data_IF_971200887808
#
_entry.id   IF_971200887808
#
_cell.length_a   1.000
_cell.length_b   1.000
_cell.length_c   1.000
_cell.angle_alpha   90.00
_cell.angle_beta   90.00
_cell.angle_gamma   90.00
#
_symmetry.space_group_name_H-M   'P 1'
#
loop_
_entity.id
_entity.type
_entity.pdbx_description
1 polymer ?
#
# COMPACT_ATOMS: atom_id res chain seq x y z
N UNK A 1 23.50 21.04 84.89
CA UNK A 1 22.58 21.95 83.92
C UNK A 1 23.60 22.91 83.84
N UNK A 2 23.58 23.13 82.52
CA UNK A 2 24.93 24.55 82.44
C UNK A 2 24.46 25.70 81.73
N UNK A 3 23.89 26.67 82.89
CA UNK A 3 23.28 27.85 82.05
C UNK A 3 23.94 28.97 81.08
N UNK A 4 23.78 28.61 79.98
CA UNK A 4 24.69 29.45 79.18
C UNK A 4 24.65 31.42 79.57
N UNK A 5 25.43 31.82 80.02
CA UNK A 5 26.02 33.57 79.85
C UNK A 5 25.71 34.27 78.57
N UNK A 6 25.19 34.64 78.21
CA UNK A 6 25.47 35.65 77.11
C UNK A 6 26.95 36.37 77.60
N UNK A 7 27.66 36.56 76.72
CA UNK A 7 28.95 37.65 76.71
C UNK A 7 27.94 39.30 75.99
N UNK A 8 27.92 39.64 76.89
CA UNK A 8 27.20 41.18 76.50
C UNK A 8 28.70 41.87 75.92
N UNK A 9 28.76 42.21 74.63
CA UNK A 9 29.85 43.52 74.43
C UNK A 9 29.90 44.58 75.11
N UNK A 10 31.15 44.53 75.66
CA UNK A 10 31.53 46.40 76.61
C UNK A 10 30.89 47.42 75.58
N UNK A 11 29.95 48.17 76.08
CA UNK A 11 30.00 49.62 75.39
C UNK A 11 31.33 50.33 75.54
N UNK A 12 31.77 50.81 74.62
CA UNK A 12 32.86 51.83 74.52
C UNK A 12 32.45 52.95 74.54
N UNK A 13 32.69 53.94 75.36
CA UNK A 13 32.27 55.30 75.45
C UNK A 13 30.74 56.17 76.09
N UNK A 14 30.59 56.73 76.64
CA UNK A 14 29.30 57.10 76.60
C UNK A 14 29.50 58.67 75.61
N UNK A 15 28.03 58.13 74.79
CA UNK A 15 27.83 59.45 73.88
C UNK A 15 27.50 60.96 74.40
N UNK A 16 28.72 61.98 74.01
CA UNK A 16 28.13 63.81 74.95
C UNK A 16 26.95 64.10 74.33
N UNK A 17 26.00 63.29 73.47
CA UNK A 17 25.07 63.98 72.83
C UNK A 17 23.41 62.60 72.98
N UNK A 18 22.45 63.19 73.59
CA UNK A 18 21.17 62.00 73.00
C UNK A 18 20.88 61.66 71.91
N UNK A 19 21.05 60.53 71.95
CA UNK A 19 20.77 59.73 70.29
C UNK A 19 19.23 59.69 70.49
N UNK A 20 18.56 60.11 69.66
CA UNK A 20 16.88 60.26 69.42
C UNK A 20 16.77 59.10 68.80
N UNK A 21 17.62 58.18 67.91
CA UNK A 21 17.08 57.13 67.04
C UNK A 21 16.38 55.71 67.82
N UNK A 22 15.49 55.69 67.74
CA UNK A 22 15.19 54.11 68.20
C UNK A 22 15.51 52.69 67.46
N UNK A 23 16.28 52.24 67.96
CA UNK A 23 16.64 51.30 66.76
C UNK A 23 15.98 50.27 66.66
N UNK A 24 14.63 50.29 67.60
CA UNK A 24 13.86 49.14 67.00
C UNK A 24 12.99 49.74 65.91
N UNK A 25 12.42 50.95 65.74
CA UNK A 25 12.23 51.23 64.22
C UNK A 25 12.92 51.91 63.00
N UNK A 26 13.98 51.45 63.12
CA UNK A 26 15.17 51.65 61.44
C UNK A 26 14.52 50.46 61.31
N UNK A 27 14.10 50.75 59.72
CA UNK A 27 14.67 49.03 58.94
C UNK A 27 15.87 48.54 58.69
N UNK A 28 16.12 47.48 58.93
CA UNK A 28 17.62 47.17 58.99
C UNK A 28 17.97 46.76 57.64
N UNK A 29 18.64 47.75 57.19
CA UNK A 29 19.10 47.80 56.04
C UNK A 29 20.50 46.94 56.07
N UNK A 30 20.90 45.68 56.72
CA UNK A 30 21.64 44.91 56.45
C UNK A 30 21.70 44.19 55.07
N UNK A 31 22.86 45.07 54.23
CA UNK A 31 23.11 44.32 53.19
C UNK A 31 23.62 43.20 53.31
N UNK A 32 22.74 42.18 52.81
CA UNK A 32 22.93 40.74 53.15
C UNK A 32 24.24 40.62 51.91
N UNK A 33 25.57 40.49 53.13
CA UNK A 33 26.97 40.64 52.31
C UNK A 33 26.65 40.47 50.76
N UNK A 34 26.43 40.72 49.55
CA UNK A 34 26.42 40.47 48.39
C UNK A 34 27.51 39.99 47.77
N UNK A 35 28.48 40.20 47.98
CA UNK A 35 29.43 39.26 47.74
C UNK A 35 29.68 38.05 48.16
N UNK A 36 28.32 36.99 48.86
CA UNK A 36 28.17 35.89 48.92
C UNK A 36 27.50 35.58 47.52
N UNK A 37 26.86 36.05 47.19
CA UNK A 37 25.86 36.08 46.31
C UNK A 37 26.41 35.83 44.65
N UNK A 38 27.60 36.69 44.71
CA UNK A 38 28.31 37.33 43.49
C UNK A 38 29.01 36.04 43.22
N UNK A 39 29.54 35.45 44.40
CA UNK A 39 30.53 34.55 44.29
C UNK A 39 29.92 33.03 44.12
N UNK A 40 28.88 32.85 44.54
CA UNK A 40 28.15 31.59 44.42
C UNK A 40 27.43 31.61 42.83
N UNK A 41 27.18 32.85 42.70
CA UNK A 41 26.97 32.60 41.20
C UNK A 41 27.98 32.83 39.84
N UNK A 42 29.17 33.16 40.90
CA UNK A 42 30.35 32.93 39.73
C UNK A 42 30.73 31.38 39.42
N UNK A 43 30.38 30.42 40.87
CA UNK A 43 31.27 29.03 41.10
C UNK A 43 29.55 27.76 39.99
N UNK A 44 28.64 28.44 40.45
CA UNK A 44 27.69 27.68 39.81
C UNK A 44 27.05 27.88 38.66
N UNK A 45 27.00 28.81 38.11
CA UNK A 45 26.99 28.95 36.44
C UNK A 45 27.82 28.33 35.42
N UNK A 46 29.34 28.35 35.85
CA UNK A 46 30.02 27.74 35.04
C UNK A 46 29.90 26.19 35.41
N UNK A 47 29.92 25.92 36.64
CA UNK A 47 29.63 24.43 37.22
C UNK A 47 28.66 23.64 36.40
N UNK A 48 27.34 25.04 36.51
CA UNK A 48 26.02 24.10 35.50
C UNK A 48 26.19 23.64 34.21
N UNK A 49 27.00 25.16 33.46
CA UNK A 49 27.57 24.81 31.81
C UNK A 49 28.43 23.30 31.77
N UNK A 50 29.12 23.23 32.73
CA UNK A 50 30.32 22.11 32.58
C UNK A 50 29.46 21.10 32.71
N UNK A 51 28.52 20.64 33.63
CA UNK A 51 27.91 19.75 34.05
C UNK A 51 26.74 19.27 32.44
N UNK A 52 26.32 20.31 32.07
CA UNK A 52 25.48 20.00 30.83
C UNK A 52 26.04 19.70 29.60
N UNK A 53 27.61 20.51 29.22
CA UNK A 53 28.59 20.08 28.36
C UNK A 53 29.06 18.44 28.23
N UNK A 54 29.26 18.18 29.41
CA UNK A 54 29.34 16.42 29.43
C UNK A 54 28.39 15.66 29.53
N UNK A 55 27.24 16.00 30.20
CA UNK A 55 26.23 15.51 29.48
C UNK A 55 25.80 15.13 27.83
N UNK A 56 26.26 16.24 27.35
CA UNK A 56 25.73 16.17 25.74
C UNK A 56 26.70 15.50 25.11
N UNK A 57 28.59 15.51 25.55
CA UNK A 57 29.42 14.85 25.05
C UNK A 57 29.09 13.56 25.16
N UNK A 58 29.11 13.15 26.57
CA UNK A 58 28.67 11.51 26.88
C UNK A 58 27.36 10.82 25.93
N UNK A 59 26.08 11.27 25.50
CA UNK A 59 24.99 11.81 24.81
C UNK A 59 25.49 11.15 23.25
N UNK A 60 26.47 12.34 22.54
CA UNK A 60 26.78 12.05 21.14
C UNK A 60 27.98 10.90 21.49
N UNK A 61 28.68 10.99 22.58
CA UNK A 61 29.21 9.45 22.51
C UNK A 61 28.30 8.16 22.34
N UNK A 62 27.36 8.26 23.04
CA UNK A 62 26.75 6.69 22.93
C UNK A 62 26.03 6.57 21.62
N UNK A 63 25.34 7.59 21.35
CA UNK A 63 25.23 8.00 19.86
C UNK A 63 25.79 7.71 18.49
N UNK A 64 27.08 7.82 18.90
CA UNK A 64 27.71 7.51 17.72
C UNK A 64 28.13 6.16 17.91
N UNK A 65 28.43 5.25 19.08
CA UNK A 65 28.56 4.08 19.24
C UNK A 65 27.53 3.09 18.80
N UNK A 66 25.77 3.23 19.10
CA UNK A 66 24.99 3.03 18.32
C UNK A 66 24.73 2.99 17.15
N UNK A 67 25.19 4.43 16.40
CA UNK A 67 24.96 4.46 14.90
C UNK A 67 26.33 3.36 14.01
N UNK A 68 27.62 3.04 14.83
CA UNK A 68 27.96 1.96 14.54
C UNK A 68 28.02 0.45 14.23
N UNK A 69 27.17 0.43 15.66
CA UNK A 69 26.54 -1.13 15.73
C UNK A 69 25.16 -1.82 14.78
N UNK A 70 24.58 -0.19 14.49
CA UNK A 70 23.40 -0.27 13.81
C UNK A 70 24.28 -0.76 12.38
N UNK A 71 25.07 0.07 11.98
CA UNK A 71 26.00 0.17 10.70
C UNK A 71 26.58 -1.44 10.60
N UNK A 72 27.13 -2.04 11.39
CA UNK A 72 27.94 -3.42 11.38
C UNK A 72 26.82 -4.45 11.16
N UNK A 73 25.62 -4.57 11.82
CA UNK A 73 24.62 -5.05 12.03
C UNK A 73 24.09 -4.93 10.27
N UNK A 74 24.01 -4.01 9.58
CA UNK A 74 23.20 -3.69 8.41
C UNK A 74 24.32 -4.38 7.29
N UNK A 75 25.52 -3.90 7.42
CA UNK A 75 26.54 -5.03 6.92
C UNK A 75 26.43 -6.38 6.73
N UNK A 76 26.38 -7.02 8.10
CA UNK A 76 25.93 -8.59 8.14
C UNK A 76 25.14 -8.92 7.39
N UNK A 77 24.23 -7.81 7.43
CA UNK A 77 22.29 -8.34 7.12
C UNK A 77 22.62 -8.14 5.53
N UNK A 78 23.53 -7.61 4.89
CA UNK A 78 23.12 -7.10 3.79
C UNK A 78 23.40 -8.38 2.44
N UNK A 79 24.38 -9.00 2.88
CA UNK A 79 24.74 -10.41 2.30
C UNK A 79 23.45 -11.23 2.26
N UNK A 80 22.99 -11.20 3.13
CA UNK A 80 22.26 -12.45 3.46
C UNK A 80 20.83 -12.17 2.55
N UNK A 81 20.08 -10.64 2.65
CA UNK A 81 19.05 -9.87 1.85
C UNK A 81 19.44 -9.93 1.00
N UNK A 82 20.70 -9.62 0.14
CA UNK A 82 20.97 -9.67 -0.67
C UNK A 82 20.76 -11.27 -1.73
N UNK A 83 20.91 -12.18 -1.17
CA UNK A 83 20.37 -13.46 -1.55
C UNK A 83 19.03 -13.90 -1.56
N UNK A 84 18.36 -13.33 -0.19
CA UNK A 84 16.86 -13.41 -0.47
C UNK A 84 16.29 -13.01 -1.41
N UNK A 85 16.58 -11.85 -1.80
CA UNK A 85 15.86 -10.85 -2.80
C UNK A 85 16.22 -11.89 -4.11
N UNK A 86 17.25 -11.90 -4.65
CA UNK A 86 18.19 -12.92 -5.28
C UNK A 86 17.14 -13.87 -5.35
N UNK A 87 17.18 -15.29 -4.91
CA UNK A 87 16.09 -16.40 -4.72
C UNK A 87 14.39 -16.15 -4.96
N UNK A 88 14.10 -15.13 -4.24
CA UNK A 88 12.71 -14.57 -4.70
C UNK A 88 12.67 -13.96 -6.35
N UNK A 89 13.34 -13.11 -6.55
CA UNK A 89 13.20 -13.16 -8.21
C UNK A 89 13.50 -13.86 -8.68
N UNK A 90 14.36 -15.41 -8.88
CA UNK A 90 14.34 -16.33 -9.49
C UNK A 90 12.84 -17.46 -9.37
N UNK A 91 12.32 -17.57 -7.84
CA UNK A 91 11.48 -17.68 -7.36
C UNK A 91 10.07 -17.56 -8.32
N UNK A 92 9.78 -15.88 -8.05
CA UNK A 92 8.86 -15.50 -9.16
C UNK A 92 9.28 -15.85 -10.60
N UNK A 93 10.26 -15.78 -10.98
CA UNK A 93 10.36 -15.90 -12.62
C UNK A 93 10.08 -17.38 -12.93
N UNK A 94 10.30 -18.39 -11.67
CA UNK A 94 9.80 -19.93 -11.96
C UNK A 94 8.43 -20.08 -12.14
N UNK A 95 7.87 -19.56 -11.16
CA UNK A 95 6.39 -19.61 -11.06
C UNK A 95 5.48 -19.24 -12.35
N UNK A 96 5.92 -18.06 -12.69
CA UNK A 96 5.41 -17.16 -13.80
C UNK A 96 5.64 -18.49 -15.35
N UNK A 97 6.85 -19.34 -15.01
CA UNK A 97 6.47 -20.47 -15.98
C UNK A 97 5.61 -21.42 -15.87
N UNK A 98 5.45 -21.87 -14.35
CA UNK A 98 4.46 -22.83 -14.21
C UNK A 98 3.32 -22.38 -14.41
N UNK A 99 2.69 -21.15 -14.49
CA UNK A 99 1.63 -20.38 -14.43
C UNK A 99 1.25 -20.28 -16.03
N UNK A 100 1.95 -19.93 -16.62
CA UNK A 100 2.42 -19.88 -18.48
C UNK A 100 1.62 -21.84 -18.59
N UNK A 101 2.50 -22.75 -18.03
CA UNK A 101 1.88 -23.99 -18.67
C UNK A 101 1.16 -24.29 -17.95
N UNK A 102 0.72 -24.04 -16.73
CA UNK A 102 -1.09 -24.22 -15.90
C UNK A 102 -1.99 -23.91 -17.13
N UNK A 103 -1.67 -22.06 -17.42
CA UNK A 103 -2.94 -21.20 -18.68
C UNK A 103 -2.79 -22.29 -19.99
N UNK A 104 -1.43 -23.17 -20.12
CA UNK A 104 -1.55 -23.80 -21.43
C UNK A 104 -2.68 -25.22 -21.45
N UNK A 105 -2.06 -25.72 -20.27
CA UNK A 105 -2.18 -26.98 -19.97
C UNK A 105 -3.95 -27.48 -19.46
N UNK A 106 -4.43 -26.47 -18.87
CA UNK A 106 -5.95 -26.41 -18.00
C UNK A 106 -6.70 -25.44 -18.83
N UNK A 107 -6.34 -25.38 -19.92
CA UNK A 107 -7.47 -24.98 -21.12
C UNK A 107 -8.82 -25.32 -20.68
N UNK A 108 -9.97 -25.15 -20.22
CA UNK A 108 -11.68 -25.40 -19.82
C UNK A 108 -11.69 -26.47 -21.28
N UNK A 109 -11.79 -26.01 -22.80
CA UNK A 109 -11.76 -26.56 -24.16
C UNK A 109 -10.45 -26.28 -24.28
N UNK A 110 -10.09 -27.07 -25.66
CA UNK A 110 -9.07 -26.81 -26.61
C UNK A 110 -9.31 -26.32 -27.70
N UNK A 111 -8.89 -24.84 -27.88
CA UNK A 111 -9.47 -23.84 -28.48
C UNK A 111 -9.46 -24.26 -30.24
N UNK A 112 -8.97 -25.60 -30.14
CA UNK A 112 -9.33 -25.59 -31.54
C UNK A 112 -10.63 -26.39 -32.04
N UNK A 113 -11.34 -27.19 -30.61
CA UNK A 113 -12.48 -26.92 -30.74
C UNK A 113 -13.52 -26.15 -30.67
N UNK A 114 -13.00 -25.45 -30.00
CA UNK A 114 -13.78 -23.73 -29.90
C UNK A 114 -13.69 -23.13 -30.96
N UNK A 115 -12.90 -23.11 -31.99
CA UNK A 115 -12.45 -22.30 -33.40
C UNK A 115 -13.50 -23.13 -34.37
N UNK A 116 -13.51 -24.62 -34.38
CA UNK A 116 -14.16 -25.64 -35.34
C UNK A 116 -15.61 -25.25 -34.69
N UNK A 117 -16.14 -24.91 -33.70
CA UNK A 117 -17.61 -24.91 -33.39
C UNK A 117 -18.33 -23.65 -33.53
N UNK A 118 -17.01 -22.46 -33.79
CA UNK A 118 -17.53 -21.03 -33.78
C UNK A 118 -17.91 -20.96 -35.37
N UNK A 119 -16.90 -21.59 -36.30
CA UNK A 119 -16.43 -21.63 -37.97
C UNK A 119 -18.19 -22.56 -38.15
N UNK A 120 -18.67 -23.33 -37.51
CA UNK A 120 -19.71 -23.97 -38.23
C UNK A 120 -20.96 -23.39 -38.10
N UNK A 121 -20.92 -22.26 -36.90
CA UNK A 121 -21.89 -21.22 -37.12
C UNK A 121 -22.07 -19.73 -37.81
N UNK A 122 -21.03 -20.02 -38.47
CA UNK A 122 -20.77 -18.49 -39.33
C UNK A 122 -21.19 -18.72 -40.47
N UNK A 123 -22.24 -17.47 -41.14
CA UNK A 123 -22.83 -17.82 -42.44
C UNK A 123 -21.89 -17.63 -43.63
N UNK A 124 -22.21 -17.87 -44.53
CA UNK A 124 -21.09 -17.30 -46.00
C UNK A 124 -20.72 -15.90 -45.88
N UNK A 125 -21.99 -15.12 -45.36
CA UNK A 125 -22.26 -13.85 -45.67
C UNK A 125 -21.44 -12.87 -44.48
N UNK A 126 -20.65 -13.81 -43.77
CA UNK A 126 -19.72 -13.21 -42.48
C UNK A 126 -18.27 -13.31 -42.49
N UNK A 127 -17.74 -12.50 -42.53
CA UNK A 127 -15.90 -13.04 -42.28
C UNK A 127 -15.46 -12.08 -41.01
N UNK A 128 -14.73 -13.30 -40.39
CA UNK A 128 -13.86 -12.68 -39.06
C UNK A 128 -12.81 -12.17 -38.90
N UNK A 129 -12.39 -11.06 -38.28
CA UNK A 129 -11.04 -10.56 -38.33
C UNK A 129 -10.52 -11.03 -37.40
N UNK A 130 -11.16 -11.24 -36.03
CA UNK A 130 -10.27 -11.63 -34.84
C UNK A 130 -10.75 -12.19 -34.25
N UNK A 131 -10.74 -13.29 -33.26
CA UNK A 131 -10.60 -14.19 -32.22
C UNK A 131 -9.97 -14.22 -31.09
N UNK A 132 -10.51 -12.90 -29.64
CA UNK A 132 -9.67 -12.92 -28.93
C UNK A 132 -9.94 -13.51 -27.47
N UNK A 133 -9.12 -14.57 -26.63
CA UNK A 133 -9.71 -15.44 -25.84
C UNK A 133 -8.83 -15.35 -24.82
N UNK A 134 -9.38 -15.13 -23.78
CA UNK A 134 -8.64 -14.29 -22.11
C UNK A 134 -9.33 -15.40 -21.37
N UNK A 135 -8.29 -15.77 -20.12
CA UNK A 135 -8.67 -16.34 -18.80
C UNK A 135 -8.59 -15.15 -18.10
N UNK A 136 -9.53 -15.22 -17.37
CA UNK A 136 -9.85 -13.80 -16.09
C UNK A 136 -10.53 -14.50 -14.96
N UNK A 137 -10.86 -14.25 -14.18
CA UNK A 137 -11.80 -14.13 -12.80
C UNK A 137 -12.31 -13.64 -12.03
N UNK A 138 -14.12 -13.71 -12.12
CA UNK A 138 -14.93 -13.28 -11.82
C UNK A 138 -15.66 -13.52 -10.23
N UNK A 139 -15.62 -12.64 -9.39
CA UNK A 139 -15.78 -12.68 -8.01
C UNK A 139 -17.90 -13.09 -8.44
N UNK A 140 -18.22 -14.03 -7.78
CA UNK A 140 -19.22 -14.21 -7.39
C UNK A 140 -19.86 -15.03 -6.47
N UNK A 141 -20.09 -13.62 -5.50
CA UNK A 141 -20.09 -13.72 -4.12
C UNK A 141 -19.38 -13.59 -3.19
N UNK A 142 -18.63 -15.10 -2.70
CA UNK A 142 -17.62 -15.30 -1.77
C UNK A 142 -16.46 -15.78 -2.23
N UNK A 143 -16.77 -16.48 -3.63
CA UNK A 143 -15.95 -17.55 -4.03
C UNK A 143 -15.43 -16.88 -5.73
N UNK A 144 -14.27 -17.47 -6.20
CA UNK A 144 -13.47 -17.04 -7.14
C UNK A 144 -13.91 -17.67 -8.86
N UNK A 145 -14.54 -17.50 -9.01
CA UNK A 145 -14.50 -18.03 -10.09
C UNK A 145 -13.87 -17.81 -11.66
N UNK A 146 -13.38 -19.35 -12.29
CA UNK A 146 -12.33 -19.28 -13.35
C UNK A 146 -13.36 -18.73 -14.40
N UNK A 147 -13.29 -17.71 -15.56
CA UNK A 147 -13.88 -17.52 -16.53
C UNK A 147 -13.46 -17.07 -17.50
N UNK A 148 -13.62 -17.94 -18.64
CA UNK A 148 -13.13 -17.51 -19.83
C UNK A 148 -14.25 -16.70 -21.05
N UNK A 149 -12.93 -15.43 -21.19
CA UNK A 149 -13.85 -14.20 -22.39
C UNK A 149 -13.59 -14.77 -23.20
N UNK A 150 -14.01 -14.32 -24.58
CA UNK A 150 -13.91 -15.13 -26.23
C UNK A 150 -14.34 -13.63 -26.82
N UNK A 151 -14.03 -12.90 -27.06
CA UNK A 151 -14.25 -11.27 -28.19
C UNK A 151 -14.04 -12.07 -29.78
N UNK A 152 -15.47 -12.30 -30.19
CA UNK A 152 -14.70 -12.67 -31.75
C UNK A 152 -15.72 -11.29 -32.73
N UNK A 153 -15.08 -10.86 -33.59
CA UNK A 153 -15.44 -9.46 -33.75
C UNK A 153 -14.99 -9.99 -35.52
N UNK A 154 -15.57 -8.99 -36.29
CA UNK A 154 -15.91 -9.38 -38.14
C UNK A 154 -16.11 -8.50 -38.56
N UNK A 155 -17.08 -8.41 -39.65
CA UNK A 155 -17.84 -8.09 -40.73
C UNK A 155 -19.21 -8.90 -41.25
N UNK A 156 -20.44 -8.16 -41.68
CA UNK A 156 -20.90 -9.19 -42.24
C UNK A 156 -21.34 -8.42 -44.00
N UNK A 157 -21.23 -8.71 -44.99
CA UNK A 157 -21.08 -8.01 -45.95
C UNK A 157 -23.36 -8.30 -46.59
N UNK A 158 -24.06 -7.26 -45.68
CA UNK A 158 -25.76 -7.36 -46.08
C UNK A 158 -26.25 -6.30 -45.97
N UNK A 159 -27.18 -5.72 -46.22
CA UNK A 159 -27.96 -4.33 -45.83
C UNK A 159 -27.95 -4.61 -44.57
N UNK A 160 -27.93 -3.37 -43.80
CA UNK A 160 -28.79 -3.43 -42.39
C UNK A 160 -29.18 -3.78 -41.70
N UNK A 161 -30.62 -4.58 -42.26
CA UNK A 161 -32.00 -5.30 -41.65
C UNK A 161 -31.09 -6.97 -41.75
N UNK A 162 -30.52 -7.25 -42.45
CA UNK A 162 -30.03 -8.61 -42.51
C UNK A 162 -28.72 -8.95 -41.97
N UNK A 163 -28.27 -7.79 -41.64
CA UNK A 163 -26.76 -8.30 -41.02
C UNK A 163 -27.10 -7.88 -39.56
N UNK A 164 -27.79 -7.50 -39.09
CA UNK A 164 -28.57 -7.82 -37.86
C UNK A 164 -28.91 -8.60 -37.35
N UNK A 165 -29.79 -9.37 -38.08
CA UNK A 165 -30.23 -10.76 -37.85
C UNK A 165 -29.59 -11.52 -38.51
N UNK A 166 -28.42 -11.75 -38.86
CA UNK A 166 -27.32 -12.89 -39.09
C UNK A 166 -26.53 -12.65 -37.51
N UNK A 167 -26.41 -11.84 -37.17
CA UNK A 167 -25.11 -11.44 -36.15
C UNK A 167 -26.11 -12.15 -34.85
N UNK A 168 -27.48 -11.58 -34.71
CA UNK A 168 -28.35 -12.10 -33.69
C UNK A 168 -28.77 -13.74 -33.73
N UNK A 169 -28.79 -14.20 -35.31
CA UNK A 169 -28.64 -16.30 -35.04
C UNK A 169 -27.56 -16.61 -34.60
N UNK A 170 -26.41 -15.60 -35.08
CA UNK A 170 -24.93 -16.28 -34.83
C UNK A 170 -25.08 -16.76 -33.46
N UNK A 171 -25.53 -15.61 -32.34
CA UNK A 171 -25.25 -15.46 -31.12
C UNK A 171 -26.15 -16.60 -30.29
N UNK A 172 -27.25 -16.65 -31.20
CA UNK A 172 -28.41 -18.00 -30.41
C UNK A 172 -28.20 -19.06 -30.78
N UNK A 173 -27.44 -19.35 -32.29
CA UNK A 173 -26.60 -20.94 -32.18
C UNK A 173 -25.67 -20.92 -31.56
N UNK A 174 -24.97 -20.07 -31.21
CA UNK A 174 -23.72 -20.70 -30.35
C UNK A 174 -24.24 -20.32 -28.81
N UNK A 175 -25.49 -19.99 -28.27
CA UNK A 175 -26.10 -20.69 -27.48
C UNK A 175 -26.69 -21.67 -26.96
N UNK A 176 -26.99 -22.44 -28.39
CA UNK A 176 -27.65 -23.79 -28.10
C UNK A 176 -26.61 -24.89 -28.67
N UNK A 177 -24.97 -24.39 -29.07
CA UNK A 177 -23.99 -25.47 -29.26
C UNK A 177 -23.81 -26.70 -28.47
N UNK A 178 -24.19 -27.88 -28.50
CA UNK A 178 -24.00 -29.11 -27.81
C UNK A 178 -22.45 -29.05 -26.83
N UNK A 179 -21.46 -28.16 -27.45
CA UNK A 179 -19.94 -28.45 -26.96
C UNK A 179 -20.04 -26.97 -25.93
N UNK A 180 -20.96 -26.14 -26.57
CA UNK A 180 -20.52 -24.90 -25.32
C UNK A 180 -21.72 -24.96 -24.44
N UNK A 181 -22.67 -25.09 -24.71
CA UNK A 181 -23.88 -25.30 -23.32
C UNK A 181 -23.93 -25.50 -22.12
N UNK A 182 -22.76 -26.63 -21.64
CA UNK A 182 -22.30 -26.42 -20.60
C UNK A 182 -21.26 -26.26 -19.74
N UNK A 183 -20.79 -25.08 -20.50
CA UNK A 183 -19.61 -23.83 -20.20
C UNK A 183 -20.26 -22.79 -20.34
N UNK A 184 -21.01 -22.30 -21.23
CA UNK A 184 -21.52 -21.18 -21.57
C UNK A 184 -22.44 -20.53 -20.34
N UNK A 185 -22.27 -19.45 -19.82
CA UNK A 185 -22.61 -18.23 -18.89
C UNK A 185 -23.53 -17.63 -19.90
N UNK A 186 -23.36 -16.47 -20.57
CA UNK A 186 -23.49 -15.64 -21.33
C UNK A 186 -23.05 -15.73 -23.14
N UNK A 187 -23.85 -15.49 -24.22
CA UNK A 187 -23.20 -15.15 -25.06
C UNK A 187 -24.30 -13.27 -25.29
N UNK A 188 -23.54 -12.59 -25.71
CA UNK A 188 -23.95 -11.50 -26.44
C UNK A 188 -23.26 -10.25 -27.75
N UNK A 189 -24.23 -9.84 -28.17
CA UNK A 189 -23.32 -9.05 -29.44
C UNK A 189 -23.46 -7.68 -28.59
N UNK A 190 -21.76 -7.35 -28.62
CA UNK A 190 -21.22 -6.13 -27.65
C UNK A 190 -21.44 -5.12 -28.26
N UNK A 191 -20.93 -4.81 -30.10
CA UNK A 191 -20.74 -3.86 -30.80
C UNK A 191 -21.04 -3.80 -31.56
N UNK A 192 -22.24 -3.00 -32.68
CA UNK A 192 -22.56 -2.90 -33.85
C UNK A 192 -22.18 -2.04 -34.77
N UNK A 193 -20.74 -1.60 -35.56
CA UNK A 193 -20.98 -0.74 -36.30
C UNK A 193 -20.72 -0.39 -37.44
N UNK A 194 -21.41 0.83 -38.06
CA UNK A 194 -21.07 0.75 -39.83
C UNK A 194 -20.47 1.30 -40.38
N UNK A 195 -19.03 0.64 -41.20
CA UNK A 195 -17.86 1.25 -41.93
C UNK A 195 -18.51 2.26 -42.61
N UNK A 196 -18.18 3.44 -42.75
CA UNK A 196 -18.92 4.43 -43.71
C UNK A 196 -18.04 4.30 -45.21
N UNK A 197 -17.24 3.26 -45.14
CA UNK A 197 -16.31 3.42 -46.47
C UNK A 197 -16.43 2.08 -47.08
N UNK A 198 -16.87 0.86 -46.67
CA UNK A 198 -17.21 -0.11 -46.98
C UNK A 198 -18.61 -1.05 -47.38
N UNK A 199 -19.23 -0.15 -47.15
CA UNK A 199 -20.61 -0.78 -46.42
C UNK A 199 -21.15 -1.49 -45.95
N UNK A 200 -20.08 -2.32 -45.02
CA UNK A 200 -20.09 -3.47 -43.95
C UNK A 200 -20.57 -3.19 -42.54
N UNK A 201 -20.85 -4.00 -42.12
CA UNK A 201 -21.35 -4.00 -40.44
C UNK A 201 -20.66 -4.44 -39.96
N UNK A 202 -19.41 -4.37 -38.83
CA UNK A 202 -18.64 -4.51 -37.92
C UNK A 202 -19.62 -5.22 -36.52
N UNK A 203 -19.42 -6.25 -36.41
CA UNK A 203 -19.83 -6.96 -35.31
C UNK A 203 -18.19 -7.21 -33.87
N UNK A 204 -18.66 -6.97 -32.86
CA UNK A 204 -17.95 -7.83 -31.53
C UNK A 204 -19.36 -8.37 -30.48
N UNK A 205 -18.92 -10.09 -30.92
CA UNK A 205 -19.73 -10.88 -29.55
C UNK A 205 -19.06 -11.15 -29.07
N UNK A 206 -19.32 -10.96 -27.82
CA UNK A 206 -18.80 -11.17 -26.65
C UNK A 206 -19.68 -12.58 -25.91
N UNK A 207 -18.68 -13.51 -25.62
CA UNK A 207 -18.62 -14.98 -25.45
C UNK A 207 -18.25 -15.10 -23.64
N UNK A 208 -19.05 -14.81 -22.69
CA UNK A 208 -18.41 -15.91 -21.60
C UNK A 208 -18.80 -17.14 -20.96
N UNK A 209 -17.75 -17.84 -20.61
CA UNK A 209 -17.63 -19.69 -20.34
C UNK A 209 -17.30 -19.55 -18.95
N UNK A 210 -17.26 -20.63 -18.23
CA UNK A 210 -17.03 -21.02 -16.93
C UNK A 210 -17.03 -22.48 -16.82
N UNK A 211 -16.50 -22.99 -15.62
CA UNK A 211 -16.39 -24.47 -15.70
C UNK A 211 -17.26 -24.43 -14.33
N UNK A 212 -17.88 -23.61 -13.38
CA UNK A 212 -18.99 -23.52 -12.70
C UNK A 212 -20.13 -24.33 -13.72
N UNK A 213 -20.52 -25.69 -12.95
CA UNK A 213 -21.16 -26.62 -13.31
C UNK A 213 -22.85 -25.34 -12.92
N UNK A 214 -23.64 -25.05 -13.97
CA UNK A 214 -24.80 -24.30 -13.73
C UNK A 214 -25.67 -26.18 -12.95
N UNK A 215 -25.49 -25.73 -11.81
CA UNK A 215 -25.98 -26.16 -10.94
C UNK A 215 -27.69 -25.84 -11.17
N UNK A 216 -28.65 -26.45 -11.22
CA UNK A 216 -30.28 -26.27 -11.90
C UNK A 216 -30.45 -25.63 -10.69
N UNK A 217 -30.54 -24.40 -10.71
CA UNK A 217 -31.71 -23.55 -10.19
C UNK A 217 -33.13 -23.76 -10.86
N UNK A 218 -33.53 -25.34 -10.45
CA UNK A 218 -34.85 -25.37 -10.76
C UNK A 218 -35.79 -23.92 -9.73
N UNK A 219 -36.61 -23.51 -11.09
CA UNK A 219 -37.43 -22.78 -10.76
C UNK A 219 -38.18 -23.13 -9.93
N UNK A 220 -38.40 -22.37 -8.59
CA UNK A 220 -39.82 -22.24 -7.74
C UNK A 220 -40.53 -21.12 -7.93
#
# INVERSE_FOLDING_TARGET
>A
MKISLKKAKAKESSPWHQDFRNPETLPDIKVIRTQFFVNFVAIVIPLFVATMWVQKEVLLGSLRSDIAKLEEKKDAMQSSNSNAVGLSRDFVKESAKIESLDSYYYNLFPVSEYLAALSEHITDEMVLTSVDVKKGNRIDGNDVVEIWQSNVSGYVEHGNTGAITAVNKLVEDISKDELLVPVLDHAFLDNLSRDQNTDTLNFVVSITMSDTKKDGGDAE
#
